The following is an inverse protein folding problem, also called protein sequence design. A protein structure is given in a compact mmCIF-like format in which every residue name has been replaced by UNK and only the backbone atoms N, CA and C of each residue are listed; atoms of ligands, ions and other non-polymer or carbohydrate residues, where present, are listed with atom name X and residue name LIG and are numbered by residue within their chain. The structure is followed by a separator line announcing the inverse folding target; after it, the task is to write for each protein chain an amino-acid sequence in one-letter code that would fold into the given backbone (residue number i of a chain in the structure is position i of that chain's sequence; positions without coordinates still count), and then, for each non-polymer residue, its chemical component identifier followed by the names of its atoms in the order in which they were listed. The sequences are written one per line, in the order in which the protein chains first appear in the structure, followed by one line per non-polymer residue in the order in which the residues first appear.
data_IF_811425274871
#
_entry.id   IF_811425274871
#
_cell.length_a   1.000
_cell.length_b   1.000
_cell.length_c   1.000
_cell.angle_alpha   90.00
_cell.angle_beta   90.00
_cell.angle_gamma   90.00
#
_symmetry.space_group_name_H-M   'P 1'
#
loop_
_entity.id
_entity.type
_entity.pdbx_description
1 polymer ?
#
# COMPACT_ATOMS: atom_id res chain seq x y z
N UNK A 1 3.49 21.31 -34.28
CA UNK A 1 2.84 20.21 -33.11
C UNK A 1 1.75 21.33 -32.17
N UNK A 2 0.09 20.85 -32.91
CA UNK A 2 -0.71 21.48 -32.06
C UNK A 2 -0.92 20.80 -30.84
N UNK A 3 -0.36 21.27 -29.49
CA UNK A 3 -1.03 20.46 -28.24
C UNK A 3 -2.29 19.88 -28.53
N UNK A 4 -2.73 18.91 -28.58
CA UNK A 4 -3.92 18.83 -28.75
C UNK A 4 -4.81 19.83 -27.10
N UNK A 5 -5.65 20.31 -27.64
CA UNK A 5 -6.78 21.21 -27.02
C UNK A 5 -7.23 20.25 -25.90
N UNK A 6 -7.46 19.25 -25.70
CA UNK A 6 -8.57 18.37 -25.08
C UNK A 6 -7.77 18.04 -23.80
N UNK A 7 -6.16 17.51 -24.57
CA UNK A 7 -5.66 17.42 -23.48
C UNK A 7 -4.98 18.48 -22.25
N UNK A 8 -4.91 19.55 -23.21
CA UNK A 8 -4.51 20.84 -22.23
C UNK A 8 -5.85 21.40 -20.90
N UNK A 9 -6.50 21.23 -21.77
CA UNK A 9 -7.67 20.86 -20.75
C UNK A 9 -8.23 19.95 -19.61
N UNK A 10 -8.01 18.66 -19.82
CA UNK A 10 -8.16 17.72 -18.78
C UNK A 10 -6.90 17.84 -18.09
N UNK A 11 -5.64 18.48 -18.36
CA UNK A 11 -4.70 18.66 -17.13
C UNK A 11 -4.80 19.92 -16.21
N UNK A 12 -5.71 21.17 -16.96
CA UNK A 12 -6.10 22.01 -15.92
C UNK A 12 -7.07 21.96 -15.01
N UNK A 13 -8.40 21.31 -15.64
CA UNK A 13 -9.57 20.46 -14.81
C UNK A 13 -8.63 19.22 -13.52
N UNK A 14 -7.99 18.61 -14.06
CA UNK A 14 -6.94 17.66 -13.05
C UNK A 14 -6.61 18.87 -11.95
N UNK A 15 -6.21 19.64 -12.60
CA UNK A 15 -5.14 20.57 -11.31
C UNK A 15 -6.07 21.39 -10.25
N UNK A 16 -7.17 22.08 -11.17
CA UNK A 16 -8.06 22.88 -10.52
C UNK A 16 -8.60 21.69 -9.32
N UNK A 17 -9.15 20.73 -9.51
CA UNK A 17 -10.11 19.43 -8.93
C UNK A 17 -9.02 19.53 -7.54
N UNK A 18 -7.98 18.75 -7.88
CA UNK A 18 -6.74 18.51 -6.78
C UNK A 18 -6.75 19.99 -6.07
N UNK A 19 -6.60 21.14 -6.35
CA UNK A 19 -6.25 22.51 -5.37
C UNK A 19 -7.88 22.70 -4.86
N UNK A 20 -8.74 22.13 -5.15
CA UNK A 20 -10.09 21.73 -4.40
C UNK A 20 -10.29 20.87 -2.99
N UNK A 21 -9.49 19.69 -3.53
CA UNK A 21 -9.05 18.67 -2.80
C UNK A 21 -8.34 19.28 -1.53
N UNK A 22 -7.24 19.46 -2.00
CA UNK A 22 -6.21 19.75 -1.33
C UNK A 22 -7.07 20.48 0.25
N UNK A 23 -7.82 21.49 -0.33
CA UNK A 23 -8.53 22.57 1.14
C UNK A 23 -9.35 21.35 1.54
N UNK A 24 -10.43 20.60 1.20
CA UNK A 24 -11.00 19.60 1.88
C UNK A 24 -10.06 18.57 2.73
N UNK A 25 -9.25 17.98 2.33
CA UNK A 25 -8.21 17.35 3.22
C UNK A 25 -7.35 17.86 3.91
N UNK A 26 -7.17 19.24 3.81
CA UNK A 26 -6.60 19.90 5.18
C UNK A 26 -7.70 20.16 6.28
N UNK A 27 -9.35 20.00 5.60
CA UNK A 27 -10.03 20.03 6.67
C UNK A 27 -10.56 19.15 8.01
N UNK A 28 -10.47 17.74 7.11
CA UNK A 28 -10.79 16.60 7.48
C UNK A 28 -9.81 16.49 8.97
N UNK A 29 -10.35 15.56 10.11
CA UNK A 29 -10.05 15.27 11.06
C UNK A 29 -9.05 13.70 10.84
N UNK A 30 -7.78 14.05 10.43
CA UNK A 30 -6.80 12.85 10.25
C UNK A 30 -6.15 12.54 11.65
N UNK A 31 -6.70 11.24 11.63
CA UNK A 31 -5.91 10.80 13.06
C UNK A 31 -4.70 9.61 12.23
N UNK A 32 -4.20 9.13 13.71
CA UNK A 32 -3.14 7.66 13.56
C UNK A 32 -3.61 6.47 14.30
N UNK A 33 -3.51 5.32 13.62
CA UNK A 33 -3.74 3.99 15.17
C UNK A 33 -2.61 4.87 16.10
N UNK A 34 -3.07 4.11 17.47
CA UNK A 34 -1.90 4.05 18.05
C UNK A 34 -1.09 2.55 17.75
N UNK A 35 0.35 3.06 17.94
CA UNK A 35 1.86 1.84 17.58
C UNK A 35 1.62 0.56 18.92
N UNK A 36 1.77 -0.27 19.08
CA UNK A 36 2.15 -1.45 19.87
C UNK A 36 3.59 -1.80 18.96
N UNK A 37 4.63 -1.87 19.38
CA UNK A 37 5.74 -2.25 18.43
C UNK A 37 7.09 -3.00 19.73
N UNK A 38 7.55 -4.14 18.82
CA UNK A 38 8.23 -4.75 19.14
C UNK A 38 7.88 -6.43 19.33
N UNK A 39 9.16 -7.18 19.71
CA UNK A 39 9.03 -8.49 19.77
C UNK A 39 7.96 -8.91 21.10
N UNK A 40 6.95 -9.63 20.49
CA UNK A 40 5.79 -10.01 21.64
C UNK A 40 5.08 -9.07 21.94
N UNK A 41 4.61 -7.98 21.08
CA UNK A 41 3.89 -6.73 21.17
C UNK A 41 2.35 -7.58 21.19
N UNK A 42 2.12 -8.79 20.33
CA UNK A 42 0.71 -9.07 19.71
C UNK A 42 0.41 -9.78 21.64
N UNK A 43 1.55 -10.16 22.41
CA UNK A 43 0.91 -10.64 23.65
C UNK A 43 0.29 -9.96 24.69
N UNK A 44 0.91 -8.74 24.23
CA UNK A 44 -0.03 -7.29 25.33
C UNK A 44 -1.81 -6.99 24.64
N UNK A 45 -1.71 -7.46 23.59
CA UNK A 45 -3.29 -7.09 23.14
C UNK A 45 -4.20 -7.00 23.33
N UNK A 46 -4.61 -8.42 24.02
CA UNK A 46 -5.69 -9.08 25.04
C UNK A 46 -5.70 -7.84 26.06
N UNK A 47 -4.93 -7.47 26.59
CA UNK A 47 -5.30 -6.40 27.44
C UNK A 47 -5.51 -5.42 27.33
N UNK A 48 -4.82 -4.79 26.51
CA UNK A 48 -5.33 -3.83 25.33
C UNK A 48 -6.73 -3.76 25.30
N UNK A 49 -7.09 -4.92 24.86
CA UNK A 49 -8.60 -4.72 24.64
C UNK A 49 -9.30 -4.85 25.66
N UNK A 50 -9.15 -5.56 26.38
CA UNK A 50 -10.43 -5.69 27.74
C UNK A 50 -9.74 -4.41 28.47
N UNK A 51 -9.10 -3.58 28.35
CA UNK A 51 -8.38 -2.33 29.17
C UNK A 51 -9.47 -1.19 28.62
N UNK A 52 -10.10 -1.70 27.73
CA UNK A 52 -10.78 -0.45 26.36
C UNK A 52 -12.14 -0.96 26.68
N UNK A 53 -12.65 -2.12 27.85
CA UNK A 53 -13.75 -2.04 27.99
C UNK A 53 -14.95 -3.48 26.90
N UNK A 54 -13.72 -4.04 25.79
CA UNK A 54 -14.33 -4.61 24.92
C UNK A 54 -14.67 -6.21 25.52
N UNK A 55 -15.66 -7.49 25.55
CA UNK A 55 -15.22 -8.34 25.79
C UNK A 55 -15.46 -9.70 24.84
N UNK A 56 -15.36 -8.95 23.74
CA UNK A 56 -15.75 -10.46 22.59
C UNK A 56 -15.82 -9.97 21.45
N UNK A 57 -14.23 -10.51 20.53
CA UNK A 57 -13.62 -9.90 19.41
C UNK A 57 -13.96 -11.27 18.48
N UNK A 58 -14.01 -10.49 17.22
CA UNK A 58 -14.06 -10.90 16.22
C UNK A 58 -12.47 -11.52 15.47
N UNK A 59 -11.71 -12.35 15.55
CA UNK A 59 -10.10 -12.36 14.58
C UNK A 59 -10.63 -12.58 13.14
N UNK A 60 -10.55 -11.66 13.11
CA UNK A 60 -10.71 -12.12 11.31
C UNK A 60 -9.00 -12.39 10.38
N UNK A 61 -8.60 -13.41 9.93
CA UNK A 61 -7.32 -13.78 9.49
C UNK A 61 -7.57 -14.60 8.27
N UNK A 62 -6.26 -15.33 7.54
CA UNK A 62 -6.56 -16.01 6.46
C UNK A 62 -6.34 -17.48 6.84
N UNK A 63 -6.76 -18.60 5.86
CA UNK A 63 -6.47 -19.81 6.58
C UNK A 63 -4.95 -20.25 6.79
N UNK A 64 -4.22 -19.92 5.63
CA UNK A 64 -2.40 -20.30 5.79
C UNK A 64 -1.98 -19.68 7.11
N UNK A 65 -2.24 -18.67 7.44
CA UNK A 65 -2.09 -17.81 8.85
C UNK A 65 -2.38 -19.01 10.15
N UNK A 66 -3.33 -19.29 10.07
CA UNK A 66 -3.93 -19.99 11.07
C UNK A 66 -3.55 -21.09 10.82
N UNK A 67 -3.11 -22.20 9.78
CA UNK A 67 -2.48 -23.20 9.53
C UNK A 67 -0.95 -23.61 10.00
N UNK A 68 -0.30 -22.00 10.06
CA UNK A 68 0.97 -21.76 10.53
C UNK A 68 0.99 -22.02 12.32
N UNK A 69 -0.08 -21.32 12.51
CA UNK A 69 -0.02 -21.07 14.09
C UNK A 69 0.49 -20.44 14.89
N UNK A 70 0.53 -18.91 13.56
CA UNK A 70 0.95 -17.50 13.84
C UNK A 70 0.03 -16.76 14.63
N UNK A 71 -1.33 -17.38 15.26
CA UNK A 71 -2.09 -17.14 16.07
C UNK A 71 -2.23 -17.57 17.25
N UNK A 72 -1.42 -18.79 17.70
CA UNK A 72 -1.19 -19.41 18.85
C UNK A 72 -1.20 -18.28 20.16
N UNK A 73 0.15 -18.12 19.86
CA UNK A 73 0.34 -17.06 21.20
C UNK A 73 -0.79 -16.13 21.56
N UNK A 74 -1.35 -15.40 20.81
CA UNK A 74 -2.62 -14.55 20.79
C UNK A 74 -3.42 -15.05 21.69
N UNK A 75 -3.64 -16.58 21.12
CA UNK A 75 -4.67 -17.00 21.70
C UNK A 75 -4.92 -17.69 22.80
N UNK A 76 -3.89 -18.00 23.51
CA UNK A 76 -3.32 -18.17 24.43
C UNK A 76 -3.32 -17.06 25.66
N UNK A 77 -3.27 -16.41 25.29
CA UNK A 77 -3.10 -14.97 26.18
C UNK A 77 -4.50 -14.47 26.07
N UNK A 78 -5.53 -14.80 25.14
CA UNK A 78 -6.86 -14.22 25.45
C UNK A 78 -7.40 -15.75 26.29
N UNK A 79 -6.99 -16.54 26.35
CA UNK A 79 -8.02 -17.39 27.11
C UNK A 79 -7.12 -17.01 28.59
N UNK A 80 -5.80 -16.37 29.23
CA UNK A 80 -5.86 -16.42 29.97
C UNK A 80 -5.94 -15.45 30.88
N UNK A 81 -6.81 -14.50 30.07
CA UNK A 81 -7.31 -12.80 29.62
C UNK A 81 -8.64 -13.14 30.12
N UNK A 82 -8.96 -14.32 30.13
CA UNK A 82 -10.95 -14.67 29.91
C UNK A 82 -11.46 -13.69 28.78
N UNK A 83 -10.66 -13.49 27.61
CA UNK A 83 -11.28 -12.34 26.48
C UNK A 83 -11.89 -13.24 25.60
N UNK A 84 -13.08 -13.12 25.32
CA UNK A 84 -13.76 -14.32 24.40
C UNK A 84 -13.71 -13.76 23.05
N UNK A 85 -13.34 -14.65 22.25
CA UNK A 85 -13.15 -14.48 20.43
C UNK A 85 -13.88 -15.88 19.94
N UNK A 86 -14.25 -15.60 18.19
CA UNK A 86 -14.69 -16.26 17.50
C UNK A 86 -13.85 -15.90 16.51
N UNK A 87 -13.49 -17.08 15.39
CA UNK A 87 -12.21 -16.49 14.71
C UNK A 87 -12.90 -16.94 12.90
N UNK A 88 -12.74 -15.75 12.24
CA UNK A 88 -13.04 -16.11 11.17
C UNK A 88 -11.89 -16.28 9.97
N UNK A 89 -11.58 -17.07 9.74
CA UNK A 89 -10.80 -17.61 8.84
C UNK A 89 -10.29 -17.56 6.95
N UNK A 90 -11.97 -17.48 6.61
CA UNK A 90 -12.11 -18.23 5.34
C UNK A 90 -11.91 -16.79 3.95
N UNK A 91 -10.73 -15.75 4.46
CA UNK A 91 -10.38 -14.51 4.17
C UNK A 91 -9.27 -15.12 2.83
N UNK A 92 -9.39 -15.17 1.43
CA UNK A 92 -8.50 -14.85 0.41
C UNK A 92 -7.49 -13.53 -0.06
N UNK A 93 -6.65 -13.87 -0.60
CA UNK A 93 -5.87 -13.25 -1.24
C UNK A 93 -6.57 -11.61 -1.54
N UNK A 94 -7.42 -11.98 -2.07
CA UNK A 94 -8.28 -10.92 -2.81
C UNK A 94 -9.74 -11.08 -2.18
N UNK A 95 -10.15 -10.23 -1.07
CA UNK A 95 -10.91 -10.13 -0.37
C UNK A 95 -12.31 -9.90 -1.10
N UNK A 96 -13.17 -10.75 -1.19
CA UNK A 96 -14.72 -9.98 -2.12
C UNK A 96 -15.62 -10.24 -0.98
N UNK A 97 -16.60 -9.31 -1.57
CA UNK A 97 -18.46 -8.74 -1.01
C UNK A 97 -19.08 -10.00 -0.35
N UNK A 98 -18.52 -11.28 -0.85
CA UNK A 98 -19.54 -12.45 0.00
C UNK A 98 -18.79 -12.49 0.97
N UNK A 99 -17.28 -12.28 0.93
CA UNK A 99 -16.33 -13.32 2.46
C UNK A 99 -16.58 -11.50 3.37
N UNK A 100 -16.85 -10.49 3.07
CA UNK A 100 -17.03 -9.27 3.87
C UNK A 100 -18.74 -9.84 4.56
N UNK A 101 -19.42 -9.88 3.80
CA UNK A 101 -20.96 -10.56 4.06
C UNK A 101 -21.10 -11.63 5.17
N UNK A 102 -20.34 -12.78 4.83
CA UNK A 102 -19.76 -13.29 5.95
C UNK A 102 -19.52 -13.30 7.45
N UNK A 103 -18.54 -12.55 6.87
CA UNK A 103 -17.85 -11.90 8.43
C UNK A 103 -18.72 -11.12 9.23
N UNK A 104 -19.69 -10.31 8.39
CA UNK A 104 -20.67 -9.69 9.33
C UNK A 104 -21.55 -10.32 9.89
N UNK A 105 -22.33 -11.48 9.13
CA UNK A 105 -22.77 -12.53 9.40
C UNK A 105 -22.39 -13.04 11.19
N UNK A 106 -21.44 -13.09 10.75
CA UNK A 106 -20.43 -13.89 12.26
C UNK A 106 -20.51 -12.93 13.10
N UNK A 107 -20.08 -11.41 12.92
CA UNK A 107 -19.71 -10.74 14.09
C UNK A 107 -21.38 -10.10 14.82
N UNK A 108 -22.47 -10.19 13.90
CA UNK A 108 -23.88 -9.87 14.48
C UNK A 108 -24.16 -10.79 15.11
N UNK A 109 -23.98 -12.36 14.41
CA UNK A 109 -24.57 -13.64 15.07
C UNK A 109 -23.84 -13.99 16.39
N UNK A 110 -22.79 -13.61 16.57
CA UNK A 110 -21.69 -13.82 17.65
C UNK A 110 -21.75 -12.68 18.96
N UNK A 111 -22.45 -11.50 18.70
CA UNK A 111 -22.25 -10.37 19.29
C UNK A 111 -20.65 -9.69 19.58
N UNK A 112 -20.28 -10.09 18.47
CA UNK A 112 -18.64 -9.24 18.68
C UNK A 112 -19.00 -8.09 18.89
N UNK A 113 -17.83 -7.15 19.98
CA UNK A 113 -17.88 -6.01 19.80
C UNK A 113 -16.73 -4.95 19.45
N UNK A 114 -15.59 -5.77 18.74
CA UNK A 114 -14.64 -5.61 18.63
C UNK A 114 -13.81 -6.42 17.63
N UNK A 115 -12.92 -5.91 16.54
CA UNK A 115 -12.03 -6.82 15.57
C UNK A 115 -10.44 -6.92 15.88
N UNK A 116 -10.32 -7.73 15.95
CA UNK A 116 -8.44 -8.09 15.37
C UNK A 116 -8.56 -8.49 14.01
N UNK A 117 -7.85 -7.63 13.35
CA UNK A 117 -7.32 -7.88 11.67
C UNK A 117 -6.04 -8.55 11.36
N UNK A 118 -6.00 -10.16 11.28
CA UNK A 118 -4.51 -10.79 11.81
C UNK A 118 -4.23 -10.98 11.04
N UNK A 119 -3.55 -10.49 10.00
CA UNK A 119 -3.07 -10.88 8.24
C UNK A 119 -2.53 -9.62 7.65
N UNK A 120 -1.94 -10.06 6.29
CA UNK A 120 -1.36 -8.76 5.74
C UNK A 120 -2.83 -7.68 5.37
N UNK A 121 -2.20 -7.52 3.96
CA UNK A 121 -3.65 -6.34 3.80
C UNK A 121 -4.86 -6.87 3.51
N UNK A 122 -5.26 -7.94 2.44
CA UNK A 122 -6.55 -8.25 2.15
C UNK A 122 -7.33 -8.94 3.41
N UNK A 123 -6.42 -9.13 4.68
CA UNK A 123 -7.60 -9.79 6.06
C UNK A 123 -7.74 -8.26 6.47
N UNK A 124 -7.03 -7.04 6.67
CA UNK A 124 -7.75 -6.14 6.63
C UNK A 124 -8.20 -5.26 6.08
N UNK A 125 -7.89 -5.36 4.46
CA UNK A 125 -9.21 -4.98 4.24
C UNK A 125 -10.75 -5.47 4.22
N UNK A 126 -10.70 -7.06 4.23
CA UNK A 126 -11.92 -7.71 4.72
C UNK A 126 -12.71 -6.93 6.16
N UNK A 127 -11.81 -7.13 7.19
CA UNK A 127 -11.99 -6.78 8.61
C UNK A 127 -12.83 -5.00 8.25
N UNK A 128 -12.40 -3.85 7.27
CA UNK A 128 -12.31 -2.77 7.22
C UNK A 128 -13.89 -3.00 6.71
N UNK A 129 -13.84 -3.80 5.38
CA UNK A 129 -15.59 -3.96 5.02
C UNK A 129 -16.19 -4.11 5.40
N UNK A 130 -15.97 -5.54 6.73
CA UNK A 130 -16.97 -6.10 7.82
C UNK A 130 -17.26 -4.80 8.15
N UNK A 131 -16.71 -4.01 9.01
CA UNK A 131 -16.42 -2.60 9.99
C UNK A 131 -17.55 -1.63 9.26
N UNK A 132 -17.70 -1.34 7.63
CA UNK A 132 -18.31 -0.46 7.28
C UNK A 132 -19.63 -1.06 6.82
N UNK A 133 -19.64 -2.46 6.76
CA UNK A 133 -20.71 -2.89 6.56
C UNK A 133 -21.89 -3.15 8.13
N UNK A 134 -21.47 -3.45 9.04
CA UNK A 134 -21.60 -3.27 10.22
C UNK A 134 -22.43 -1.76 10.45
N UNK A 135 -21.73 -0.57 10.43
CA UNK A 135 -21.99 0.65 10.08
C UNK A 135 -23.05 0.89 9.40
N UNK A 136 -22.73 0.58 8.29
CA UNK A 136 -24.30 0.60 7.38
C UNK A 136 -25.06 -0.53 6.87
N UNK A 137 -25.68 -1.27 7.74
CA UNK A 137 -26.44 -2.48 7.65
C UNK A 137 -27.47 -2.38 6.26
N UNK A 138 -27.96 -1.19 5.66
CA UNK A 138 -28.88 -1.43 4.69
C UNK A 138 -27.84 -0.70 3.21
N UNK A 139 -26.61 -0.86 2.86
CA UNK A 139 -26.04 -0.33 1.84
C UNK A 139 -25.27 -1.78 1.88
N UNK A 140 -24.96 -2.23 0.60
CA UNK A 140 -23.97 -3.32 -0.32
C UNK A 140 -22.87 -2.87 -0.38
N UNK A 141 -21.89 -3.54 -0.02
CA UNK A 141 -20.45 -2.94 -0.45
C UNK A 141 -20.15 -1.93 -1.53
N UNK A 142 -20.89 -2.56 -2.81
CA UNK A 142 -20.91 -1.74 -4.06
C UNK A 142 -21.42 -0.06 -3.54
N UNK A 143 -22.14 -0.16 -2.72
CA UNK A 143 -22.49 1.23 -2.79
C UNK A 143 -22.15 2.41 -1.45
N UNK A 144 -20.73 1.37 -0.80
CA UNK A 144 -19.74 2.10 -0.18
C UNK A 144 -18.50 2.32 -0.84
N UNK A 145 -17.93 2.29 -2.20
CA UNK A 145 -17.02 1.99 -2.74
C UNK A 145 -16.85 3.63 -3.18
N UNK A 146 -15.65 3.82 -3.40
CA UNK A 146 -15.31 5.55 -3.33
C UNK A 146 -14.96 6.31 -2.80
N UNK A 147 -15.21 7.57 -2.33
CA UNK A 147 -15.26 8.46 -0.80
C UNK A 147 -15.68 8.45 0.04
N UNK A 148 -15.94 8.52 1.06
CA UNK A 148 -16.88 9.37 2.44
C UNK A 148 -18.34 8.64 2.34
N UNK A 149 -18.08 7.41 2.42
CA UNK A 149 -19.80 6.54 1.84
C UNK A 149 -19.95 6.24 3.50
N UNK A 150 -18.99 5.70 3.67
CA UNK A 150 -19.36 5.04 5.05
C UNK A 150 -19.96 5.99 6.25
N UNK A 151 -19.10 7.21 6.19
CA UNK A 151 -19.33 8.31 7.45
C UNK A 151 -20.15 7.88 8.67
N UNK A 152 -19.82 6.77 9.37
CA UNK A 152 -20.63 6.53 10.72
C UNK A 152 -19.26 5.70 11.35
N UNK A 153 -19.24 5.73 12.76
CA UNK A 153 -18.25 5.09 13.19
C UNK A 153 -18.46 3.29 12.82
N UNK A 154 -17.54 2.91 12.85
CA UNK A 154 -16.97 1.54 12.54
C UNK A 154 -16.63 0.88 13.71
N UNK A 155 -17.09 -0.89 13.94
CA UNK A 155 -16.41 -1.46 15.85
C UNK A 155 -15.14 -1.37 15.16
N UNK A 156 -14.02 -1.20 16.32
CA UNK A 156 -13.15 -0.69 16.73
C UNK A 156 -12.30 -2.07 16.18
N UNK A 157 -11.13 -1.82 15.29
CA UNK A 157 -9.95 -3.07 14.90
C UNK A 157 -8.63 -2.41 15.17
N UNK A 158 -7.97 -3.78 15.94
CA UNK A 158 -6.85 -4.03 16.00
C UNK A 158 -6.48 -4.78 14.92
N UNK A 159 -5.36 -3.90 14.20
CA UNK A 159 -4.79 -4.36 13.36
C UNK A 159 -3.10 -4.84 13.54
N UNK A 160 -3.09 -6.30 12.88
CA UNK A 160 -2.13 -7.19 13.53
C UNK A 160 -0.95 -7.05 12.18
N UNK A 161 -0.44 -6.88 11.51
CA UNK A 161 0.19 -7.15 9.90
C UNK A 161 1.02 -8.09 10.41
N UNK A 162 0.71 -9.05 9.19
CA UNK A 162 1.91 -10.17 8.96
C UNK A 162 2.64 -10.15 7.79
N UNK A 163 2.90 -8.84 6.81
CA UNK A 163 3.87 -8.51 6.28
C UNK A 163 3.90 -6.93 6.34
N UNK A 164 4.93 -6.70 5.49
CA UNK A 164 5.26 -5.70 5.70
C UNK A 164 5.38 -4.77 4.68
N UNK A 165 3.97 -4.02 3.72
CA UNK A 165 4.12 -3.86 2.32
C UNK A 165 2.82 -2.46 2.05
N UNK A 166 1.38 -3.08 2.12
CA UNK A 166 0.60 -2.15 2.22
C UNK A 166 0.27 -1.28 3.17
N UNK A 167 0.71 -1.57 4.42
CA UNK A 167 0.85 -0.31 4.91
C UNK A 167 -1.00 -0.10 5.50
N UNK A 168 -1.86 -1.15 5.13
CA UNK A 168 -3.35 -1.01 5.55
C UNK A 168 -3.53 -0.74 6.93
N UNK A 169 -2.75 -1.37 7.68
CA UNK A 169 -2.96 -0.99 9.44
C UNK A 169 -3.04 0.53 9.83
N UNK A 170 -2.91 1.19 8.80
CA UNK A 170 -2.66 2.85 9.06
C UNK A 170 -3.60 3.42 7.76
N UNK A 171 -4.39 2.94 7.28
CA UNK A 171 -4.95 3.58 5.97
C UNK A 171 -6.73 3.77 6.19
N UNK A 172 -6.77 4.66 5.32
CA UNK A 172 -8.60 5.03 5.23
C UNK A 172 -8.96 4.17 4.25
N UNK A 173 -8.38 3.06 4.01
CA UNK A 173 -8.49 2.22 2.34
C UNK A 173 -9.13 1.11 2.39
N UNK A 174 -9.74 0.33 1.60
CA UNK A 174 -9.95 -1.49 2.08
C UNK A 174 -10.34 -1.25 0.60
N UNK A 175 -9.97 -2.85 -0.02
CA UNK A 175 -9.94 -2.78 -1.75
C UNK A 175 -11.24 -4.09 -1.70
N UNK A 176 -12.21 -3.80 -2.31
CA UNK A 176 -12.70 -5.14 -2.18
C UNK A 176 -13.15 -5.99 -3.25
N UNK A 177 -12.86 -6.88 -3.55
CA UNK A 177 -13.88 -7.48 -4.98
C UNK A 177 -15.22 -7.80 -4.78
N UNK A 178 -15.70 -7.38 -5.97
CA UNK A 178 -17.22 -7.81 -6.34
C UNK A 178 -17.17 -9.21 -6.83
N UNK A 179 -17.86 -10.32 -6.59
CA UNK A 179 -17.72 -11.30 -7.04
C UNK A 179 -18.48 -11.52 -8.77
N UNK A 180 -19.65 -10.68 -8.46
CA UNK A 180 -20.22 -10.84 -10.17
C UNK A 180 -19.38 -10.82 -11.12
N UNK A 181 -18.72 -9.33 -10.77
CA UNK A 181 -18.34 -8.74 -12.08
C UNK A 181 -16.65 -8.77 -11.95
N UNK A 182 -16.27 -9.09 -11.48
CA UNK A 182 -14.74 -9.43 -11.05
C UNK A 182 -14.09 -7.76 -10.73
N UNK A 183 -14.90 -6.71 -10.09
CA UNK A 183 -14.06 -5.36 -10.30
C UNK A 183 -14.02 -5.13 -9.06
N UNK A 184 -12.84 -4.46 -8.73
CA UNK A 184 -12.11 -4.07 -7.51
C UNK A 184 -12.21 -3.07 -7.46
N UNK A 185 -12.87 -2.45 -6.48
CA UNK A 185 -13.24 -1.07 -6.09
C UNK A 185 -12.43 -1.33 -4.30
N UNK A 186 -12.52 0.33 -4.43
CA UNK A 186 -11.86 0.92 -3.12
C UNK A 186 -12.91 1.44 -1.99
N UNK A 187 -13.49 1.06 -1.04
CA UNK A 187 -13.77 2.01 -0.03
C UNK A 187 -12.86 2.62 0.12
N UNK A 188 -12.97 4.32 0.48
CA UNK A 188 -12.09 5.36 1.30
C UNK A 188 -13.22 5.93 2.24
N UNK A 189 -12.69 5.84 3.22
CA UNK A 189 -13.44 6.33 4.45
C UNK A 189 -12.27 6.52 5.96
N UNK A 190 -12.32 8.19 6.67
CA UNK A 190 -11.51 8.23 7.86
C UNK A 190 -12.16 7.16 8.72
N UNK A 191 -13.89 6.63 8.61
CA UNK A 191 -13.87 5.43 9.63
C UNK A 191 -13.32 4.30 9.84
N UNK A 192 -12.35 3.96 8.49
CA UNK A 192 -12.14 2.67 7.93
C UNK A 192 -10.26 2.65 8.85
N UNK A 193 -9.81 3.80 9.31
CA UNK A 193 -8.93 3.64 9.94
C UNK A 193 -8.64 2.69 10.97
N UNK A 194 -8.09 1.75 11.08
CA UNK A 194 -7.62 1.15 12.49
C UNK A 194 -7.23 2.18 13.68
N UNK A 195 -8.40 1.43 14.81
CA UNK A 195 -7.70 1.89 16.10
C UNK A 195 -6.06 1.53 16.78
N UNK A 196 -5.62 0.71 16.18
CA UNK A 196 -4.09 -0.12 17.09
C UNK A 196 -3.96 -0.34 15.63
N UNK A 197 -2.67 -0.31 15.75
CA UNK A 197 -1.46 -1.20 14.73
C UNK A 197 -0.74 -1.81 16.01
N UNK A 198 -0.49 -3.50 15.85
CA UNK A 198 0.53 -3.88 16.86
C UNK A 198 1.64 -4.58 15.51
N UNK A 199 2.33 -3.83 15.87
CA UNK A 199 4.01 -4.11 14.97
C UNK A 199 4.67 -5.22 15.72
N UNK A 200 4.34 -6.87 15.26
CA UNK A 200 5.84 -7.78 16.38
C UNK A 200 6.38 -8.36 15.32
N UNK A 201 7.53 -8.56 14.86
CA UNK A 201 8.25 -8.73 14.28
C UNK A 201 8.54 -10.25 13.86
N UNK A 202 8.38 -11.12 14.90
CA UNK A 202 7.87 -12.24 15.18
C UNK A 202 7.36 -12.87 14.13
N UNK A 203 5.99 -12.03 13.86
CA UNK A 203 4.77 -12.61 12.87
C UNK A 203 5.51 -12.60 11.36
N UNK A 204 6.85 -11.98 11.34
CA UNK A 204 7.20 -11.58 9.74
C UNK A 204 8.49 -12.67 9.52
N UNK A 205 9.00 -13.56 10.55
CA UNK A 205 9.94 -14.23 10.36
C UNK A 205 10.20 -15.33 9.32
N UNK A 206 8.58 -15.90 9.40
CA UNK A 206 8.58 -16.57 8.35
C UNK A 206 7.96 -16.59 7.25
N UNK A 207 8.21 -15.27 6.43
CA UNK A 207 8.12 -14.76 5.40
C UNK A 207 9.04 -15.21 4.13
N UNK A 208 8.53 -15.86 3.38
CA UNK A 208 9.65 -16.24 2.03
C UNK A 208 10.02 -14.97 1.73
N UNK A 209 11.49 -15.05 1.11
CA UNK A 209 12.51 -14.04 0.60
C UNK A 209 11.51 -13.12 -0.54
N UNK A 210 11.10 -13.83 -1.09
CA UNK A 210 10.29 -12.90 -2.62
C UNK A 210 9.27 -12.32 -1.90
N UNK A 211 8.33 -12.78 -0.73
CA UNK A 211 7.39 -12.13 -0.38
C UNK A 211 7.68 -10.53 0.43
N UNK A 212 9.15 -10.93 1.12
CA UNK A 212 9.93 -10.25 1.74
C UNK A 212 10.26 -8.38 0.45
N UNK A 213 10.38 -9.43 -0.48
CA UNK A 213 11.10 -8.09 -1.51
C UNK A 213 9.72 -7.52 -2.24
N UNK A 214 8.96 -8.52 -2.43
CA UNK A 214 7.55 -7.95 -2.89
C UNK A 214 6.79 -6.40 -2.15
N UNK A 215 6.87 -7.20 -0.92
CA UNK A 215 5.87 -6.05 0.03
C UNK A 215 6.88 -5.04 0.53
N UNK A 216 8.52 -5.25 0.95
CA UNK A 216 9.01 -4.19 1.18
C UNK A 216 9.41 -3.05 -0.14
N UNK A 217 9.63 -3.32 -1.40
CA UNK A 217 9.46 -2.25 -2.27
C UNK A 217 7.50 -1.69 -2.73
N UNK A 218 6.93 -2.73 -2.10
CA UNK A 218 5.41 -1.95 -2.40
C UNK A 218 5.43 -0.65 -1.20
N UNK A 219 6.23 -0.59 -0.54
CA UNK A 219 5.98 0.07 1.14
C UNK A 219 6.95 1.21 0.39
N UNK A 220 8.15 0.99 -0.11
CA UNK A 220 8.85 1.90 -1.03
C UNK A 220 8.59 2.79 -2.30
N UNK A 221 7.32 2.28 -2.60
CA UNK A 221 6.54 2.51 -3.99
C UNK A 221 5.64 3.75 -2.99
N UNK A 222 4.80 3.41 -2.23
CA UNK A 222 4.08 4.11 -1.00
C UNK A 222 4.56 5.01 -0.87
N UNK A 223 6.09 4.75 -0.20
CA UNK A 223 6.64 6.25 0.59
C UNK A 223 7.04 7.11 -0.51
N UNK A 224 7.57 6.99 -2.09
CA UNK A 224 7.74 7.62 -2.91
C UNK A 224 6.58 8.33 -3.76
N UNK A 225 5.87 7.80 -4.19
CA UNK A 225 4.46 8.48 -4.56
C UNK A 225 4.17 9.12 -4.15
N UNK A 226 4.04 8.91 -2.18
CA UNK A 226 3.27 10.17 -1.71
C UNK A 226 4.75 11.21 -1.35
N UNK A 227 5.64 10.87 -1.31
CA UNK A 227 7.10 12.16 -1.02
C UNK A 227 6.62 13.08 -2.34
N UNK A 228 6.68 12.28 -3.71
CA UNK A 228 6.76 13.13 -5.26
C UNK A 228 5.06 13.57 -4.75
N UNK A 229 4.36 13.50 -4.86
CA UNK A 229 3.08 13.86 -4.49
C UNK A 229 2.92 15.06 -3.64
N UNK A 230 3.34 16.49 -4.03
CA UNK A 230 3.51 17.17 -2.64
C UNK A 230 1.85 18.05 -2.61
N UNK A 231 0.67 17.80 -3.48
CA UNK A 231 -0.19 18.66 -3.11
C UNK A 231 -0.83 18.55 -2.34
N UNK A 232 -1.49 17.35 -1.64
CA UNK A 232 -1.66 17.12 -0.21
C UNK A 232 -1.23 16.72 0.74
N UNK A 233 0.24 17.06 1.26
CA UNK A 233 1.10 17.02 1.90
C UNK A 233 1.16 17.81 2.82
N UNK A 234 1.05 17.44 3.76
CA UNK A 234 2.03 18.38 5.01
C UNK A 234 3.28 18.25 5.85
N UNK A 235 3.69 18.24 6.41
CA UNK A 235 5.24 18.30 6.62
C UNK A 235 5.16 16.44 7.65
N UNK A 236 3.89 16.74 8.27
CA UNK A 236 3.69 15.38 9.05
C UNK A 236 3.85 13.69 7.91
N UNK A 237 2.76 14.34 6.75
CA UNK A 237 3.62 13.17 5.78
C UNK A 237 4.44 13.12 4.92
N UNK A 238 5.10 14.69 5.07
CA UNK A 238 6.83 14.25 4.19
C UNK A 238 7.65 13.62 5.35
N UNK A 239 7.44 13.93 6.59
CA UNK A 239 8.43 13.09 7.58
C UNK A 239 8.17 12.11 7.78
N UNK A 240 6.67 11.23 7.53
CA UNK A 240 6.33 9.61 7.53
C UNK A 240 7.06 9.28 6.48
N UNK A 241 6.78 9.42 5.03
CA UNK A 241 7.63 9.43 3.67
C UNK A 241 8.97 9.13 3.70
N UNK A 242 10.26 10.17 4.88
CA UNK A 242 11.12 10.13 5.01
C UNK A 242 11.46 8.90 5.82
N UNK A 243 10.82 8.63 7.01
CA UNK A 243 11.21 7.79 7.91
C UNK A 243 10.75 6.29 6.95
N UNK A 244 9.78 6.39 6.47
CA UNK A 244 10.05 4.74 5.63
C UNK A 244 10.49 4.65 4.72
N UNK A 245 11.54 5.53 3.96
CA UNK A 245 12.14 5.48 2.51
C UNK A 245 13.67 4.96 3.46
N UNK A 246 14.17 5.60 4.45
CA UNK A 246 15.34 5.45 4.89
C UNK A 246 15.07 3.95 5.58
N UNK A 247 13.82 3.61 6.39
CA UNK A 247 13.97 2.35 6.70
C UNK A 247 14.38 1.15 5.96
N UNK A 248 13.73 1.44 4.71
CA UNK A 248 14.05 0.47 3.61
C UNK A 248 15.14 0.60 3.36
N UNK A 249 15.66 1.51 3.02
CA UNK A 249 17.42 1.92 2.78
C UNK A 249 18.19 1.33 3.56
N UNK A 250 17.84 1.06 4.92
CA UNK A 250 18.89 0.37 6.00
C UNK A 250 18.32 -1.19 5.84
N UNK A 251 17.66 -1.58 5.95
CA UNK A 251 16.65 -2.92 6.59
C UNK A 251 16.28 -4.02 5.05
N UNK A 252 15.94 -3.29 4.17
CA UNK A 252 15.28 -3.91 3.17
C UNK A 252 15.98 -5.39 2.84
N UNK A 253 17.12 -5.17 2.73
CA UNK A 253 17.75 -6.48 1.61
C UNK A 253 18.36 -7.67 2.77
N UNK A 254 18.60 -6.69 4.33
CA UNK A 254 18.86 -7.69 5.07
C UNK A 254 17.69 -8.43 5.34
N UNK A 255 16.98 -7.63 5.55
CA UNK A 255 15.43 -8.59 5.91
C UNK A 255 15.25 -9.43 5.07
N UNK A 256 15.18 -9.36 3.52
CA UNK A 256 15.61 -10.29 2.14
C UNK A 256 16.57 -11.82 2.83
N UNK A 257 17.84 -11.10 2.65
CA UNK A 257 19.05 -11.87 2.66
C UNK A 257 18.68 -12.77 4.06
N UNK A 258 18.44 -12.51 5.51
CA UNK A 258 18.16 -12.86 6.57
C UNK A 258 16.79 -12.72 6.94
N UNK A 259 16.05 -13.34 6.80
CA UNK A 259 14.13 -13.63 7.30
C UNK A 259 13.99 -13.89 8.86
N UNK A 260 15.34 -14.19 9.53
CA UNK A 260 15.35 -14.17 11.15
C UNK A 260 15.50 -13.07 11.53
N UNK A 261 16.57 -12.04 11.20
CA UNK A 261 16.43 -10.85 11.77
C UNK A 261 15.59 -9.35 12.50
N UNK A 262 15.28 -10.00 13.57
CA UNK A 262 14.38 -8.95 13.97
C UNK A 262 14.25 -7.87 14.05
N UNK A 263 15.60 -7.09 13.84
CA UNK A 263 15.67 -5.80 13.98
C UNK A 263 15.22 -5.30 12.49
N UNK A 264 15.59 -5.88 11.38
CA UNK A 264 15.45 -5.50 10.42
C UNK A 264 14.00 -6.21 9.68
N UNK A 265 13.13 -7.01 10.79
CA UNK A 265 11.33 -7.64 10.36
C UNK A 265 11.17 -6.46 10.89
N UNK A 266 11.62 -5.57 11.86
CA UNK A 266 10.89 -4.54 12.82
C UNK A 266 10.50 -3.15 11.83
N UNK A 267 12.22 -2.94 11.50
CA UNK A 267 12.09 -2.04 10.84
C UNK A 267 11.15 -1.70 9.23
N UNK A 268 11.12 -3.16 9.24
CA UNK A 268 9.85 -3.31 7.81
C UNK A 268 8.87 -3.39 8.07
N UNK A 269 8.46 -3.71 9.32
CA UNK A 269 7.11 -3.28 9.67
C UNK A 269 6.96 -1.78 10.18
N UNK A 270 7.96 -1.19 10.26
CA UNK A 270 7.61 0.57 10.88
C UNK A 270 7.84 1.31 9.60
N UNK A 271 8.44 0.93 9.05
CA UNK A 271 8.52 1.16 7.33
C UNK A 271 7.00 1.29 6.27
N UNK A 272 6.32 -0.13 6.47
CA UNK A 272 5.12 0.03 5.91
C UNK A 272 4.13 1.07 6.72
N UNK A 273 4.32 1.12 8.10
CA UNK A 273 3.22 1.80 8.71
C UNK A 273 3.60 3.04 8.32
N UNK A 274 5.24 3.78 8.66
CA UNK A 274 4.70 5.19 7.92
C UNK A 274 4.55 5.15 6.52
N UNK A 275 4.66 4.44 5.72
CA UNK A 275 4.44 4.40 4.28
C UNK A 275 2.86 4.99 4.77
N UNK A 276 1.70 4.42 5.06
CA UNK A 276 0.90 3.82 4.86
C UNK A 276 0.24 4.94 6.04
N UNK A 277 0.53 5.95 6.44
CA UNK A 277 0.25 6.54 7.63
C UNK A 277 0.77 8.07 6.19
N UNK A 278 1.50 7.78 5.54
CA UNK A 278 1.94 9.29 4.47
C UNK A 278 0.75 8.97 3.38
N UNK A 279 0.60 8.11 2.30
CA UNK A 279 -0.14 7.83 1.45
C UNK A 279 -1.16 7.71 1.20
N UNK A 280 -2.33 7.53 3.07
CA UNK A 280 -3.54 7.55 2.79
C UNK A 280 -4.32 9.09 3.20
N UNK A 281 -3.02 9.77 3.00
CA UNK A 281 -3.23 11.74 2.65
C UNK A 281 -2.90 12.27 1.77
N UNK A 282 -1.54 12.00 1.21
CA UNK A 282 -0.73 12.30 0.36
C UNK A 282 -1.22 11.17 -1.19
N UNK A 283 -1.77 10.08 -1.12
CA UNK A 283 -1.99 9.43 -1.96
C UNK A 283 -0.69 8.66 -2.94
N UNK A 284 -1.46 7.84 -3.47
CA UNK A 284 -0.82 6.99 -4.85
C UNK A 284 -0.64 7.88 -5.97
N UNK A 285 0.50 7.69 -7.16
CA UNK A 285 0.50 7.64 -8.22
C UNK A 285 0.57 7.32 -9.46
N UNK A 286 1.32 7.32 -10.46
CA UNK A 286 0.88 6.27 -12.06
C UNK A 286 1.77 4.96 -11.53
N UNK A 287 2.68 4.70 -11.10
CA UNK A 287 2.97 3.23 -10.42
C UNK A 287 1.82 2.85 -9.94
N UNK A 288 1.03 2.98 -9.10
CA UNK A 288 -0.01 2.36 -8.35
C UNK A 288 -1.18 2.38 -9.85
N UNK A 289 -1.55 3.54 -10.40
CA UNK A 289 -2.36 3.43 -11.14
C UNK A 289 -2.05 2.10 -12.36
N UNK A 290 -0.91 2.35 -12.98
CA UNK A 290 -0.86 1.31 -14.18
C UNK A 290 -0.72 0.14 -13.47
N UNK A 291 0.12 -0.01 -12.49
CA UNK A 291 0.41 -1.62 -12.05
C UNK A 291 -1.15 -2.13 -11.27
N UNK A 292 -2.09 -1.87 -10.90
CA UNK A 292 -3.16 -2.07 -10.59
C UNK A 292 -3.99 -2.53 -11.63
N UNK A 293 -3.68 -1.52 -12.94
CA UNK A 293 -4.35 -2.38 -14.02
C UNK A 293 -3.79 -3.63 -14.70
N UNK A 294 -2.32 -3.88 -14.84
CA UNK A 294 -1.55 -4.93 -14.97
C UNK A 294 -1.91 -5.83 -13.77
N UNK A 295 -1.68 -6.12 -12.67
CA UNK A 295 -2.08 -6.76 -11.69
C UNK A 295 -3.97 -7.64 -12.09
N UNK A 296 -4.48 -6.61 -12.26
CA UNK A 296 -6.15 -6.95 -12.81
C UNK A 296 -5.77 -7.74 -13.82
N UNK A 297 -5.28 -7.46 -14.69
CA UNK A 297 -5.57 -8.30 -16.28
C UNK A 297 -4.46 -9.73 -16.16
N UNK A 298 -3.38 -10.08 -15.18
CA UNK A 298 -2.64 -10.78 -15.50
C UNK A 298 -2.60 -11.50 -14.27
N UNK A 299 -3.37 -10.87 -13.15
CA UNK A 299 -2.88 -11.72 -11.43
C UNK A 299 -1.86 -12.13 -11.34
N UNK A 300 -1.07 -10.86 -11.46
CA UNK A 300 -0.09 -10.96 -11.16
C UNK A 300 0.57 -10.49 -9.69
N UNK A 301 1.53 -10.74 -8.38
CA UNK A 301 1.82 -10.51 -6.94
C UNK A 301 2.04 -8.55 -7.28
N UNK A 302 0.81 -7.95 -6.65
CA UNK A 302 0.86 -6.38 -6.72
C UNK A 302 2.43 -6.01 -6.45
N UNK A 303 2.64 -6.35 -5.47
CA UNK A 303 4.31 -5.42 -5.18
C UNK A 303 5.06 -5.49 -5.38
N UNK A 304 5.31 -6.90 -6.87
CA UNK A 304 6.42 -7.04 -7.90
C UNK A 304 6.28 -6.26 -9.14
N UNK A 305 4.71 -6.14 -9.26
CA UNK A 305 4.49 -4.89 -10.42
C UNK A 305 5.05 -3.29 -9.97
N UNK A 306 4.76 -3.01 -8.71
CA UNK A 306 4.90 -1.72 -8.30
C UNK A 306 6.30 -1.70 -8.29
N UNK A 307 7.11 -2.58 -8.08
CA UNK A 307 8.83 -3.00 -7.50
C UNK A 307 9.16 -2.66 -9.15
N UNK A 308 8.48 -2.91 -10.49
CA UNK A 308 9.09 -3.25 -11.39
C UNK A 308 8.94 -1.54 -12.00
N UNK A 309 7.76 -0.91 -11.81
CA UNK A 309 7.38 0.35 -11.87
C UNK A 309 7.76 1.60 -11.37
N UNK A 310 8.21 1.34 -10.33
CA UNK A 310 8.89 2.15 -9.77
C UNK A 310 9.88 3.23 -10.25
N UNK A 311 10.61 2.64 -10.58
CA UNK A 311 12.00 3.57 -10.89
C UNK A 311 11.83 4.03 -12.34
N UNK A 312 10.79 3.25 -13.15
CA UNK A 312 10.80 3.86 -14.71
C UNK A 312 9.57 5.25 -14.75
N UNK A 313 8.89 5.22 -13.94
CA UNK A 313 7.88 6.14 -13.44
C UNK A 313 8.74 6.96 -13.26
N UNK A 314 9.39 7.40 -11.99
CA UNK A 314 10.02 8.32 -11.31
C UNK A 314 10.70 9.22 -12.55
N UNK A 315 11.52 8.47 -13.52
CA UNK A 315 12.91 8.57 -14.35
C UNK A 315 11.62 9.27 -15.64
N UNK A 316 10.64 8.88 -15.86
CA UNK A 316 9.44 9.79 -17.04
C UNK A 316 9.09 10.56 -16.68
N UNK A 317 8.65 10.89 -14.96
CA UNK A 317 8.62 12.52 -14.38
C UNK A 317 9.65 13.50 -14.86
N UNK A 318 10.94 13.04 -14.79
CA UNK A 318 12.06 13.79 -15.27
C UNK A 318 12.39 14.61 -14.36
N UNK A 319 12.68 16.06 -14.68
CA UNK A 319 13.22 17.04 -14.03
C UNK A 319 11.57 17.45 -13.02
N UNK A 320 10.34 17.11 -12.82
CA UNK A 320 9.51 17.35 -11.73
C UNK A 320 9.56 17.10 -11.06
N UNK A 321 10.54 15.98 -10.66
CA UNK A 321 10.52 14.78 -9.31
C UNK A 321 12.10 14.79 -8.66
N UNK A 322 13.20 15.83 -9.62
CA UNK A 322 14.48 15.69 -9.29
C UNK A 322 14.89 16.03 -7.74
N UNK A 323 14.14 17.50 -7.43
CA UNK A 323 14.37 17.86 -5.70
C UNK A 323 13.77 16.75 -5.24
N UNK A 324 12.49 16.48 -5.39
CA UNK A 324 12.49 15.55 -4.45
C UNK A 324 13.07 13.88 -4.28
N UNK A 325 13.30 13.54 -5.14
CA UNK A 325 14.46 12.23 -5.06
C UNK A 325 15.67 12.83 -4.32
N UNK A 326 15.91 13.95 -5.19
CA UNK A 326 17.63 14.76 -3.90
C UNK A 326 17.11 14.80 -2.89
N UNK A 327 16.36 15.20 -2.57
CA UNK A 327 15.38 15.20 -0.61
C UNK A 327 15.76 13.59 -0.23
N UNK A 328 15.44 13.11 -1.03
CA UNK A 328 15.41 11.36 -0.31
C UNK A 328 16.68 10.46 -0.40
N UNK A 329 17.88 10.86 -1.52
CA UNK A 329 18.84 10.57 -1.43
C UNK A 329 19.72 11.35 -0.31
N UNK A 330 19.32 12.30 0.16
CA UNK A 330 20.05 13.00 1.23
C UNK A 330 19.72 12.54 2.72
N UNK A 331 18.14 12.21 2.50
CA UNK A 331 17.54 11.69 3.94
C UNK A 331 18.26 10.10 4.19
N UNK A 332 18.59 9.64 3.34
CA UNK A 332 19.52 8.48 2.75
C UNK A 332 20.81 7.69 3.43
N UNK A 333 21.52 9.25 3.42
CA UNK A 333 22.64 9.57 3.47
C UNK A 333 23.69 9.36 2.12
N UNK A 334 23.00 9.07 1.38
CA UNK A 334 23.35 8.19 -0.17
C UNK A 334 25.14 8.92 -0.65
N UNK A 335 25.96 8.20 -0.76
CA UNK A 335 27.39 8.73 -1.24
C UNK A 335 26.97 9.21 -2.85
N UNK A 336 27.37 10.46 -2.74
CA UNK A 336 27.13 10.82 -4.45
C UNK A 336 28.17 10.82 -5.26
N UNK A 337 28.61 10.26 -6.30
CA UNK A 337 30.02 10.05 -7.37
C UNK A 337 29.58 11.40 -7.99
N UNK A 338 30.31 12.30 -7.77
CA UNK A 338 30.56 13.18 -9.42
C UNK A 338 32.52 13.03 -10.17
N UNK A 339 32.09 12.69 -11.01
CA UNK A 339 33.53 13.21 -11.80
C UNK A 339 33.89 14.49 -11.94
N UNK A 340 33.15 15.47 -11.71
CA UNK A 340 33.66 16.89 -11.69
C UNK A 340 33.44 17.88 -10.10
N UNK A 341 32.51 16.98 -9.48
CA UNK A 341 32.90 17.57 -7.97
C UNK A 341 31.74 18.49 -8.04
N UNK A 342 30.89 18.85 -8.90
CA UNK A 342 29.34 19.63 -8.88
C UNK A 342 28.05 18.38 -8.09
N UNK A 343 27.63 18.44 -7.44
CA UNK A 343 26.55 18.19 -6.77
C UNK A 343 25.25 18.79 -7.32
N UNK A 344 24.64 18.45 -7.91
CA UNK A 344 23.27 19.16 -8.63
C UNK A 344 22.16 18.34 -8.02
N UNK A 345 20.75 18.66 -8.03
CA UNK A 345 19.70 17.66 -7.53
C UNK A 345 19.31 16.83 -8.51
N UNK A 346 19.83 17.16 -9.88
CA UNK A 346 19.61 15.77 -10.60
C UNK A 346 20.53 14.74 -11.04
N UNK A 347 21.79 15.15 -9.96
CA UNK A 347 22.83 13.82 -10.11
C UNK A 347 21.93 13.26 -8.77
N UNK A 348 21.93 13.77 -7.51
CA UNK A 348 21.22 13.49 -6.34
C UNK A 348 20.36 12.29 -6.52
N UNK A 349 19.34 12.69 -7.24
CA UNK A 349 18.17 12.25 -8.05
C UNK A 349 18.30 11.09 -8.42
N UNK A 350 19.74 11.21 -9.36
CA UNK A 350 20.01 9.99 -10.52
C UNK A 350 20.40 8.99 -9.67
N UNK A 351 21.49 9.11 -8.26
CA UNK A 351 22.21 8.52 -7.11
C UNK A 351 20.74 7.19 -6.64
N UNK A 352 20.06 8.64 -6.09
CA UNK A 352 18.09 7.74 -5.69
C UNK A 352 17.92 6.44 -6.71
N UNK A 353 17.69 6.97 -7.49
CA UNK A 353 17.04 6.09 -9.06
C UNK A 353 18.38 4.72 -9.44
N UNK A 354 19.35 5.05 -9.09
CA UNK A 354 19.95 4.10 -9.62
C UNK A 354 20.17 2.96 -8.41
N UNK A 355 19.97 3.60 -7.08
CA UNK A 355 20.28 2.54 -5.94
C UNK A 355 18.95 2.12 -6.06
N UNK A 356 17.57 2.46 -6.74
CA UNK A 356 15.95 1.39 -6.45
C UNK A 356 16.52 1.03 -7.68
N UNK A 357 17.31 0.63 -8.43
CA UNK A 357 17.83 -0.28 -9.74
C UNK A 357 17.87 -1.52 -9.24
N UNK A 358 19.43 -0.82 -8.60
CA UNK A 358 20.38 -2.12 -7.80
C UNK A 358 19.64 -2.96 -6.70
N UNK A 359 18.93 -1.95 -6.10
CA UNK A 359 18.03 -2.80 -4.90
C UNK A 359 17.25 -3.92 -5.75
N UNK A 360 16.35 -3.67 -6.58
CA UNK A 360 15.83 -4.48 -7.84
C UNK A 360 16.30 -5.76 -7.73
N UNK A 361 17.59 -5.45 -8.76
CA UNK A 361 18.31 -6.61 -9.22
C UNK A 361 18.89 -7.68 -7.77
N UNK A 362 19.19 -6.94 -6.83
CA UNK A 362 19.83 -7.93 -5.51
C UNK A 362 18.82 -8.62 -5.22
N UNK A 363 16.96 -8.34 -5.14
CA UNK A 363 16.24 -8.59 -5.18
C UNK A 363 15.61 -9.29 -5.76
N UNK A 364 16.32 -9.77 -7.21
CA UNK A 364 15.86 -10.89 -7.57
C UNK A 364 14.44 -10.68 -8.74
N UNK A 365 14.16 -8.79 -8.50
CA UNK A 365 12.94 -8.15 -9.28
C UNK A 365 13.34 -8.00 -10.39
N UNK A 366 12.51 -8.42 -11.91
CA UNK A 366 12.73 -8.13 -13.11
C UNK A 366 13.07 -6.57 -13.53
N UNK A 367 13.75 -6.25 -14.57
CA UNK A 367 13.91 -5.02 -15.11
C UNK A 367 12.60 -4.23 -15.52
N UNK A 368 11.98 -5.17 -16.52
CA UNK A 368 10.56 -4.78 -16.98
C UNK A 368 9.71 -6.04 -17.04
N UNK A 369 8.13 -5.73 -17.72
CA UNK A 369 7.00 -6.25 -16.61
C UNK A 369 7.21 -7.31 -18.04
N UNK A 370 7.50 -8.12 -18.27
CA UNK A 370 7.53 -9.29 -19.56
C UNK A 370 6.16 -9.92 -19.85
N UNK A 371 5.16 -9.26 -18.72
CA UNK A 371 3.59 -10.31 -18.63
C UNK A 371 2.97 -9.16 -19.66
N UNK A 372 3.39 -8.01 -19.89
CA UNK A 372 2.10 -6.74 -20.79
C UNK A 372 2.18 -7.58 -22.43
N UNK A 373 1.17 -7.76 -22.95
CA UNK A 373 0.80 -8.14 -24.38
C UNK A 373 0.11 -7.07 -25.01
N UNK A 374 0.68 -6.74 -26.16
CA UNK A 374 0.33 -5.32 -26.83
C UNK A 374 -1.05 -4.97 -27.24
N UNK A 375 -1.72 -5.94 -27.32
CA UNK A 375 -2.76 -5.82 -27.66
C UNK A 375 -3.72 -5.09 -25.96
N UNK A 376 -3.40 -5.73 -24.48
CA UNK A 376 -4.20 -4.83 -23.70
C UNK A 376 -3.48 -3.13 -22.88
N UNK A 377 -2.63 -2.84 -24.16
CA UNK A 377 -1.82 -1.72 -23.67
C UNK A 377 -2.97 -0.69 -23.64
N UNK A 378 -4.33 -0.42 -24.43
CA UNK A 378 -5.44 0.28 -24.69
C UNK A 378 -6.26 -0.08 -23.39
N UNK A 379 -6.35 -0.78 -22.80
CA UNK A 379 -6.67 -1.34 -22.00
C UNK A 379 -6.38 -0.97 -20.26
N UNK A 380 -4.96 -1.16 -20.26
CA UNK A 380 -4.19 -0.54 -19.48
C UNK A 380 -4.27 0.71 -18.86
N UNK A 381 -3.85 1.60 -20.40
CA UNK A 381 -3.91 2.94 -20.40
C UNK A 381 -5.50 3.62 -20.09
N UNK A 382 -6.72 2.68 -20.48
CA UNK A 382 -7.40 3.08 -20.05
C UNK A 382 -8.03 2.97 -18.65
N UNK A 383 -7.80 1.87 -17.63
CA UNK A 383 -7.99 2.11 -16.21
C UNK A 383 -7.50 2.53 -15.98
N UNK A 384 -6.25 2.77 -16.07
CA UNK A 384 -5.23 3.55 -15.33
C UNK A 384 -5.47 5.09 -15.32
N UNK A 385 -5.90 5.60 -16.36
CA UNK A 385 -6.23 6.95 -16.34
C UNK A 385 -7.36 7.15 -15.82
N UNK A 386 -8.45 6.37 -15.80
CA UNK A 386 -9.85 6.71 -14.82
C UNK A 386 -9.66 6.61 -13.39
N UNK A 387 -8.83 5.85 -13.30
CA UNK A 387 -8.36 5.61 -11.44
C UNK A 387 -7.20 7.02 -11.15
N UNK A 388 -6.38 7.22 -11.79
CA UNK A 388 -5.73 8.32 -11.32
C UNK A 388 -6.31 9.68 -11.60
N UNK A 389 -6.98 9.82 -12.65
CA UNK A 389 -7.20 11.43 -13.02
C UNK A 389 -8.90 11.84 -12.76
N UNK A 390 -9.16 12.57 -12.16
CA UNK A 390 -8.27 13.84 -11.55
C UNK A 390 -7.85 13.74 -10.11
N UNK A 391 -7.98 12.43 -9.49
CA UNK A 391 -7.74 12.22 -8.55
C UNK A 391 -6.29 12.43 -7.58
N UNK A 392 -5.65 11.52 -8.20
CA UNK A 392 -4.16 11.60 -7.67
C UNK A 392 -3.21 12.81 -8.00
N UNK A 393 -2.47 13.10 -7.07
CA UNK A 393 -1.71 14.33 -6.86
C UNK A 393 -0.22 14.36 -7.69
N UNK A 394 -0.39 13.37 -8.88
CA UNK A 394 0.95 13.10 -9.08
C UNK A 394 1.59 14.43 -9.92
N UNK A 395 2.81 14.29 -9.92
CA UNK A 395 3.61 15.37 -10.20
C UNK A 395 3.85 15.88 -11.45
N UNK A 396 3.47 15.27 -12.43
CA UNK A 396 3.31 15.57 -14.02
C UNK A 396 1.39 14.64 -14.22
N UNK A 397 0.90 15.39 -15.00
CA UNK A 397 -0.31 14.64 -15.39
C UNK A 397 -0.33 14.19 -16.80
N UNK A 398 -0.15 13.25 -16.75
CA UNK A 398 -0.15 12.55 -18.01
C UNK A 398 -2.03 11.98 -18.82
N UNK A 399 -1.59 12.68 -19.92
CA UNK A 399 -3.02 12.11 -20.70
C UNK A 399 -2.93 10.79 -21.10
N UNK A 400 -4.10 10.48 -22.34
CA UNK A 400 -4.10 8.84 -22.43
C UNK A 400 -2.77 8.79 -23.30
N UNK A 401 -2.30 9.31 -24.19
CA UNK A 401 -1.04 9.16 -25.23
C UNK A 401 -0.05 9.29 -24.51
N UNK A 402 0.29 10.33 -23.59
CA UNK A 402 1.41 9.68 -23.02
C UNK A 402 1.77 8.69 -21.85
N UNK A 403 1.33 8.54 -21.04
CA UNK A 403 0.46 7.02 -20.60
C UNK A 403 0.66 6.00 -21.83
N UNK A 404 0.32 6.01 -22.72
CA UNK A 404 0.26 4.88 -23.92
C UNK A 404 1.81 4.82 -24.33
N UNK A 405 2.18 5.72 -24.43
CA UNK A 405 3.71 5.84 -24.98
C UNK A 405 4.75 5.02 -23.65
N UNK A 406 4.08 5.15 -22.41
CA UNK A 406 5.28 5.06 -21.47
C UNK A 406 4.69 3.58 -21.24
N UNK A 407 3.35 2.36 -21.60
CA UNK A 407 3.46 1.32 -21.52
C UNK A 407 4.20 0.52 -22.33
N UNK A 408 4.10 1.43 -23.96
CA UNK A 408 4.89 0.79 -24.75
C UNK A 408 6.07 0.88 -24.90
N UNK A 409 6.86 1.94 -24.34
CA UNK A 409 8.33 1.65 -23.81
C UNK A 409 8.96 0.93 -23.10
N UNK A 410 7.80 0.19 -21.88
CA UNK A 410 7.47 -0.68 -20.69
C UNK A 410 7.86 -1.97 -21.68
N UNK A 411 6.71 -2.23 -22.94
CA UNK A 411 6.70 -3.60 -23.59
C UNK A 411 8.13 -4.08 -24.65
N UNK A 412 8.24 -2.50 -24.83
CA UNK A 412 9.72 -2.41 -25.84
C UNK A 412 10.86 -3.09 -25.07
N UNK A 413 11.03 -2.35 -23.95
CA UNK A 413 12.71 -2.67 -23.27
C UNK A 413 12.24 -3.98 -22.77
N UNK A 414 10.82 -5.04 -22.30
CA UNK A 414 10.83 -6.37 -21.81
C UNK A 414 11.32 -6.56 -23.14
N UNK A 415 11.08 -6.67 -24.30
CA UNK A 415 11.32 -7.83 -25.17
C UNK A 415 13.03 -7.55 -25.76
N UNK A 416 13.53 -6.25 -25.63
CA UNK A 416 14.71 -6.00 -25.54
C UNK A 416 15.82 -7.09 -24.54
N UNK A 417 15.54 -6.89 -23.33
CA UNK A 417 15.96 -7.60 -22.50
C UNK A 417 15.99 -9.23 -22.74
N UNK A 418 15.00 -9.74 -23.22
CA UNK A 418 14.05 -11.16 -23.52
C UNK A 418 15.11 -11.63 -24.86
N UNK A 419 15.60 -10.79 -25.57
CA UNK A 419 16.70 -10.85 -27.04
C UNK A 419 17.90 -11.02 -26.21
N UNK A 420 18.45 -10.17 -25.93
CA UNK A 420 19.72 -10.49 -24.78
C UNK A 420 20.11 -11.71 -23.64
N UNK A 421 18.87 -12.35 -23.80
CA UNK A 421 18.83 -13.61 -22.46
C UNK A 421 19.25 -14.87 -23.27
N UNK A 422 19.21 -14.85 -24.74
CA UNK A 422 18.92 -15.84 -25.53
C UNK A 422 19.81 -15.57 -26.75
N UNK A 423 20.36 -14.72 -26.56
CA UNK A 423 21.89 -14.80 -27.21
C UNK A 423 23.50 -15.22 -26.40
#
# INVERSE_FOLDING_TARGET
MKANVKSVLMKKYCRVYQAGAKLLMAALPWRSPKMLSGSGAVKKLPEAVRDRGFHKVLIVTGPKIRARGLLNELLEEMKEKKLKYVIFDGISQNPTDEEVENGVGIFLGEKCDCMIAFGGGSVMDCAKGIGARVARPKKAIRNLQGLFRVLRPIPVIFAVPTTSGSGSEATIAAVITEVQTHHKASINDLQLMPRFAVLDPCLTVGLPPQVTAQTGMDALCHAVEAYTNDTYNSDFERLMCSKAVRLIHESLLTAYEDGTNLQARQDMQEAAFHAGRAFTRGSVGYVHAIGHAISGLYGVPHGLVMAILLPHVMRAYGSSVYDKLADLCDICAMEVDTPDGMISAEVRAETFLQWMEELKEKLGIPKYPDMIREEDVNQIVKWAQKEANPVYPVPEIWDAQEMKEFVLAMLEGARLEGAEKNE
#
